data_IF_456661536374
#
_entry.id   IF_456661536374
#
_cell.length_a   1.000
_cell.length_b   1.000
_cell.length_c   1.000
_cell.angle_alpha   90.00
_cell.angle_beta   90.00
_cell.angle_gamma   90.00
#
_symmetry.space_group_name_H-M   'P 1'
#
loop_
_entity.id
_entity.type
_entity.pdbx_description
1 polymer ?
#
# COMPACT_ATOMS: atom_id res chain seq x y z
N UNK A 1 -40.12 61.20 -16.57
CA UNK A 1 -39.78 58.95 -16.81
C UNK A 1 -38.97 58.99 -15.79
N UNK A 2 -39.13 57.87 -15.06
CA UNK A 2 -38.36 57.68 -14.29
C UNK A 2 -37.55 56.64 -15.36
N UNK A 3 -36.12 56.94 -15.52
CA UNK A 3 -35.05 55.79 -16.48
C UNK A 3 -35.37 54.51 -15.67
N UNK A 4 -35.77 53.51 -15.69
CA UNK A 4 -35.44 52.33 -15.63
C UNK A 4 -33.66 51.71 -15.06
N UNK A 5 -33.41 51.49 -13.98
CA UNK A 5 -31.48 51.47 -13.80
C UNK A 5 -31.62 50.10 -14.72
N UNK A 6 -31.08 49.50 -15.66
CA UNK A 6 -30.68 48.74 -15.85
C UNK A 6 -30.30 47.83 -14.98
N UNK A 7 -30.30 46.48 -14.59
CA UNK A 7 -29.54 46.22 -13.83
C UNK A 7 -28.23 45.59 -14.26
N UNK A 8 -26.93 45.49 -13.92
CA UNK A 8 -26.09 45.29 -14.87
C UNK A 8 -25.74 44.07 -13.40
N UNK A 9 -25.22 42.86 -14.08
CA UNK A 9 -25.34 41.76 -12.97
C UNK A 9 -23.43 41.84 -12.88
N UNK A 10 -22.90 42.65 -13.83
CA UNK A 10 -21.22 43.30 -13.82
C UNK A 10 -21.12 44.11 -12.67
N UNK A 11 -22.42 44.66 -12.54
CA UNK A 11 -21.76 45.81 -11.41
C UNK A 11 -21.88 45.12 -9.84
N UNK A 12 -22.59 44.21 -9.41
CA UNK A 12 -23.02 43.32 -8.66
C UNK A 12 -21.38 42.18 -8.01
N UNK A 13 -21.07 41.79 -9.13
CA UNK A 13 -20.67 40.63 -8.85
C UNK A 13 -18.96 40.98 -9.50
N UNK A 14 -18.69 42.31 -9.71
CA UNK A 14 -17.79 42.54 -10.48
C UNK A 14 -17.62 41.93 -11.85
N UNK A 15 -16.26 42.46 -12.68
CA UNK A 15 -15.75 41.67 -13.92
C UNK A 15 -14.89 40.84 -14.18
N UNK A 16 -15.34 39.59 -14.12
CA UNK A 16 -14.20 38.50 -14.47
C UNK A 16 -13.29 38.91 -15.26
N UNK A 17 -11.96 39.12 -14.76
CA UNK A 17 -11.03 39.84 -15.19
C UNK A 17 -10.54 38.03 -15.94
N UNK A 18 -9.81 38.78 -17.28
CA UNK A 18 -10.03 37.67 -18.54
C UNK A 18 -9.45 36.23 -17.94
N UNK A 19 -9.73 35.22 -19.05
CA UNK A 19 -9.44 33.81 -18.76
C UNK A 19 -8.35 33.51 -18.39
N UNK A 20 -7.22 34.28 -18.19
CA UNK A 20 -5.27 34.21 -17.99
C UNK A 20 -5.47 33.54 -16.71
N UNK A 21 -6.46 33.61 -15.28
CA UNK A 21 -6.17 32.48 -14.28
C UNK A 21 -6.74 31.68 -14.58
N UNK A 22 -7.63 30.85 -15.64
CA UNK A 22 -8.19 29.56 -16.19
C UNK A 22 -6.63 29.12 -16.86
N UNK A 23 -6.23 29.60 -17.24
CA UNK A 23 -5.20 28.82 -17.88
C UNK A 23 -4.07 28.19 -17.06
N UNK A 24 -3.89 29.23 -15.98
CA UNK A 24 -3.06 28.98 -14.98
C UNK A 24 -3.66 27.65 -13.96
N UNK A 25 -4.74 27.79 -13.59
CA UNK A 25 -5.48 26.88 -13.19
C UNK A 25 -5.15 25.61 -13.78
N UNK A 26 -5.56 25.32 -15.49
CA UNK A 26 -5.37 24.24 -16.15
C UNK A 26 -3.98 24.05 -16.31
N UNK A 27 -2.95 24.46 -16.54
CA UNK A 27 -1.37 24.37 -16.34
C UNK A 27 -0.99 23.62 -14.92
N UNK A 28 -1.46 24.27 -14.11
CA UNK A 28 -1.34 23.58 -12.66
C UNK A 28 -1.71 22.44 -12.40
N UNK A 29 -3.04 21.93 -13.14
CA UNK A 29 -3.77 21.08 -12.72
C UNK A 29 -3.02 19.57 -13.43
N UNK A 30 -2.27 20.13 -15.04
CA UNK A 30 -1.65 19.30 -16.08
C UNK A 30 -0.85 18.88 -14.67
N UNK A 31 0.18 19.44 -14.33
CA UNK A 31 1.48 19.37 -13.82
C UNK A 31 1.33 18.37 -12.44
N UNK A 32 0.21 18.64 -11.79
CA UNK A 32 -0.15 17.98 -10.53
C UNK A 32 -0.91 16.74 -11.13
N UNK A 33 -1.46 16.16 -11.91
CA UNK A 33 -2.23 15.18 -12.53
C UNK A 33 -0.66 14.28 -12.98
N UNK A 34 0.35 14.94 -13.73
CA UNK A 34 1.60 14.11 -13.96
C UNK A 34 1.92 14.02 -12.45
N UNK A 35 2.52 15.03 -11.82
CA UNK A 35 3.11 14.36 -10.56
C UNK A 35 2.32 13.27 -9.95
N UNK A 36 1.14 13.30 -9.81
CA UNK A 36 0.48 12.04 -9.33
C UNK A 36 1.03 10.78 -10.09
N UNK A 37 0.23 10.82 -11.11
CA UNK A 37 0.71 9.74 -11.98
C UNK A 37 2.02 9.03 -11.34
N UNK A 38 2.97 10.02 -11.98
CA UNK A 38 4.64 9.66 -11.76
C UNK A 38 4.82 8.84 -10.13
N UNK A 39 4.29 9.70 -9.37
CA UNK A 39 4.44 9.07 -7.85
C UNK A 39 3.97 7.36 -8.14
N UNK A 40 2.34 7.68 -8.78
CA UNK A 40 1.69 6.25 -8.38
C UNK A 40 2.61 5.18 -9.06
N UNK A 41 3.37 5.79 -10.30
CA UNK A 41 3.74 4.23 -10.52
C UNK A 41 5.00 3.96 -10.30
N UNK A 42 5.64 5.03 -9.43
CA UNK A 42 7.15 4.80 -8.41
C UNK A 42 6.71 3.71 -7.47
N UNK A 43 5.16 4.28 -6.89
CA UNK A 43 4.94 3.45 -4.98
C UNK A 43 4.48 1.69 -5.53
N UNK A 44 3.55 1.97 -6.96
CA UNK A 44 2.82 0.97 -7.28
C UNK A 44 3.56 -0.23 -7.68
N UNK A 45 4.80 -0.55 -7.95
CA UNK A 45 5.93 -1.97 -7.93
C UNK A 45 7.15 -1.75 -7.10
N UNK A 46 6.40 -2.29 -5.57
CA UNK A 46 7.45 -2.61 -4.40
C UNK A 46 8.36 -3.63 -5.09
N UNK A 47 9.91 -3.36 -4.65
CA UNK A 47 11.00 -4.69 -5.01
C UNK A 47 10.40 -5.75 -5.16
N UNK A 48 9.65 -6.28 -3.30
CA UNK A 48 9.64 -7.07 -2.89
C UNK A 48 7.94 -7.31 -2.61
N UNK A 49 7.19 -8.32 -2.98
CA UNK A 49 5.58 -7.87 -2.81
C UNK A 49 5.52 -9.23 -2.12
N UNK A 50 5.07 -9.61 -0.70
CA UNK A 50 4.31 -10.89 -0.36
C UNK A 50 2.86 -10.80 -0.47
N UNK A 51 2.32 -12.02 -0.48
CA UNK A 51 1.16 -12.25 -0.09
C UNK A 51 0.98 -13.33 0.68
N UNK A 52 -0.09 -13.17 1.96
CA UNK A 52 -0.66 -14.49 2.63
C UNK A 52 -1.83 -14.82 1.72
N UNK A 53 -1.23 -16.52 1.51
CA UNK A 53 -2.37 -17.33 0.84
C UNK A 53 -3.06 -18.10 1.95
N UNK A 54 -2.83 -18.36 2.85
CA UNK A 54 -3.66 -19.54 4.17
C UNK A 54 -3.35 -19.25 5.36
N UNK A 55 -3.22 -19.68 6.16
CA UNK A 55 -2.84 -20.01 7.53
C UNK A 55 -3.45 -21.21 7.96
N UNK A 56 -3.56 -21.85 8.74
CA UNK A 56 -4.06 -23.06 9.51
C UNK A 56 -3.20 -23.20 10.74
N UNK A 57 -3.91 -23.51 12.63
CA UNK A 57 -3.31 -23.66 13.46
C UNK A 57 -3.29 -25.00 13.57
N UNK A 58 -2.20 -25.31 13.80
CA UNK A 58 -1.54 -26.60 13.75
C UNK A 58 -1.51 -27.54 14.96
N UNK A 59 -1.49 -26.71 15.56
CA UNK A 59 -1.60 -26.96 17.08
C UNK A 59 -1.88 -26.08 18.42
N UNK A 60 -1.52 -26.86 19.77
CA UNK A 60 -1.95 -25.46 20.52
C UNK A 60 -0.76 -24.39 20.66
N UNK A 61 0.37 -24.60 20.34
CA UNK A 61 1.07 -23.21 20.11
C UNK A 61 1.54 -23.50 18.85
N UNK A 62 0.72 -23.55 18.08
CA UNK A 62 2.08 -24.08 16.91
C UNK A 62 0.86 -23.42 15.56
N UNK A 63 1.09 -22.65 14.78
CA UNK A 63 0.44 -22.02 13.52
C UNK A 63 1.44 -22.13 12.26
N UNK A 64 0.75 -22.49 11.39
CA UNK A 64 1.39 -23.15 9.81
C UNK A 64 1.08 -21.46 9.06
N UNK A 65 1.66 -21.05 8.31
CA UNK A 65 1.84 -20.27 7.39
C UNK A 65 2.08 -20.43 6.59
N UNK A 66 1.02 -20.14 4.97
CA UNK A 66 1.57 -20.65 3.66
C UNK A 66 1.42 -19.00 2.83
N UNK A 67 2.69 -18.53 1.98
CA UNK A 67 2.33 -17.46 1.76
C UNK A 67 3.32 -17.13 0.04
N UNK A 68 3.19 -16.36 -0.37
CA UNK A 68 4.33 -16.12 -1.73
C UNK A 68 4.78 -14.89 -1.74
N UNK A 69 5.91 -14.92 -2.30
CA UNK A 69 6.82 -13.70 -2.50
C UNK A 69 6.91 -13.63 -4.14
N UNK A 70 6.84 -12.44 -4.30
CA UNK A 70 7.44 -11.92 -5.85
C UNK A 70 8.35 -10.84 -5.51
N UNK A 71 9.41 -11.44 -6.31
CA UNK A 71 10.52 -10.20 -5.92
C UNK A 71 11.26 -9.78 -7.69
N UNK A 72 11.44 -8.78 -7.33
CA UNK A 72 12.20 -7.85 -8.93
C UNK A 72 13.03 -8.88 -9.36
N UNK A 73 14.11 -9.06 -8.38
CA UNK A 73 15.34 -9.41 -8.61
C UNK A 73 15.57 -10.92 -8.18
N UNK A 74 16.00 -11.92 -8.64
CA UNK A 74 16.30 -13.12 -8.19
C UNK A 74 17.00 -13.39 -7.49
N UNK A 75 18.47 -13.04 -7.56
CA UNK A 75 19.62 -12.73 -6.79
C UNK A 75 19.54 -12.42 -5.69
N UNK A 76 18.40 -11.46 -4.89
CA UNK A 76 18.52 -11.14 -3.63
C UNK A 76 18.24 -12.05 -3.06
N UNK A 77 18.50 -12.39 -1.31
CA UNK A 77 18.18 -13.66 -0.54
C UNK A 77 16.88 -12.19 0.27
N UNK A 78 15.81 -13.14 0.97
CA UNK A 78 14.60 -12.01 1.61
C UNK A 78 14.56 -12.35 2.76
N UNK A 79 14.33 -11.67 3.41
CA UNK A 79 14.03 -12.19 5.25
C UNK A 79 12.27 -11.39 5.17
N UNK A 80 11.37 -12.49 5.65
CA UNK A 80 10.28 -12.37 5.78
C UNK A 80 9.76 -12.73 7.06
N UNK A 81 9.48 -11.71 8.05
CA UNK A 81 9.12 -11.65 9.36
C UNK A 81 7.57 -11.96 9.25
N UNK A 82 7.25 -13.39 10.44
CA UNK A 82 6.21 -13.70 10.27
C UNK A 82 5.88 -13.58 11.60
N UNK A 83 4.68 -13.15 12.20
CA UNK A 83 3.94 -12.97 13.06
C UNK A 83 2.72 -13.99 13.58
N UNK A 84 2.36 -14.69 15.10
CA UNK A 84 0.98 -15.05 14.82
C UNK A 84 0.67 -14.14 16.02
N UNK A 85 -0.74 -14.15 15.89
CA UNK A 85 -1.36 -13.18 16.63
C UNK A 85 -2.68 -14.45 17.36
N UNK A 86 -2.85 -13.62 18.95
CA UNK A 86 -4.32 -14.35 19.86
C UNK A 86 -5.49 -13.58 19.33
N UNK A 87 -6.62 -13.80 19.86
CA UNK A 87 -7.57 -13.23 19.80
C UNK A 87 -7.82 -11.80 20.14
N UNK A 88 -7.15 -11.53 20.84
CA UNK A 88 -6.79 -10.19 21.15
C UNK A 88 -5.64 -9.00 20.77
N UNK A 89 -5.41 -9.86 19.70
CA UNK A 89 -4.26 -9.10 18.76
C UNK A 89 -3.06 -9.13 18.98
N UNK A 90 -2.62 -9.61 19.95
CA UNK A 90 -1.52 -9.81 20.82
C UNK A 90 -0.32 -10.66 20.39
N UNK A 91 0.45 -10.21 19.84
CA UNK A 91 2.12 -10.75 19.30
C UNK A 91 2.08 -12.27 20.26
N UNK A 92 1.81 -13.53 19.66
CA UNK A 92 2.55 -14.72 20.62
C UNK A 92 3.40 -15.60 20.40
N UNK A 93 3.68 -14.85 18.79
CA UNK A 93 4.45 -15.74 18.44
C UNK A 93 4.93 -15.06 16.76
N UNK A 94 6.55 -14.70 17.11
CA UNK A 94 7.50 -14.42 15.75
C UNK A 94 8.28 -14.89 15.12
N UNK A 95 8.65 -15.10 13.80
CA UNK A 95 9.77 -15.70 13.56
C UNK A 95 10.18 -14.88 12.28
N UNK A 96 11.83 -14.82 11.69
CA UNK A 96 12.26 -14.27 10.46
C UNK A 96 12.77 -15.87 9.63
N UNK A 97 11.75 -15.74 8.65
CA UNK A 97 12.01 -16.69 7.20
C UNK A 97 12.56 -16.23 6.66
N UNK A 98 14.10 -17.04 6.13
CA UNK A 98 15.07 -16.42 5.13
C UNK A 98 14.44 -17.46 3.69
N UNK A 99 14.43 -16.61 2.61
CA UNK A 99 14.39 -17.18 1.23
C UNK A 99 15.28 -16.93 0.69
N UNK A 100 16.05 -18.10 0.24
CA UNK A 100 17.22 -18.16 -0.79
C UNK A 100 17.01 -17.51 -2.47
N UNK A 101 17.98 -16.95 -2.64
CA UNK A 101 18.12 -16.13 -4.02
C UNK A 101 17.60 -17.64 -4.98
N UNK A 102 17.26 -17.21 -6.44
CA UNK A 102 16.75 -17.99 -7.21
C UNK A 102 15.59 -18.12 -8.21
N UNK A 103 14.30 -18.03 -7.22
CA UNK A 103 13.10 -17.88 -8.06
C UNK A 103 12.74 -16.17 -7.68
N UNK A 104 11.83 -15.92 -9.07
CA UNK A 104 11.44 -14.54 -8.47
C UNK A 104 9.94 -14.56 -8.41
N UNK A 105 9.25 -16.06 -8.06
CA UNK A 105 8.07 -16.23 -7.46
C UNK A 105 7.94 -17.18 -6.56
N UNK A 106 8.09 -17.52 -5.16
CA UNK A 106 7.68 -18.19 -4.60
C UNK A 106 6.65 -18.71 -3.24
N UNK A 107 5.99 -19.75 -3.57
CA UNK A 107 4.93 -19.51 -2.45
C UNK A 107 5.73 -20.89 -1.17
N UNK A 108 6.20 -20.42 -0.03
CA UNK A 108 6.48 -20.81 1.09
C UNK A 108 5.63 -21.76 2.36
N UNK A 109 5.62 -22.39 2.64
CA UNK A 109 4.68 -23.02 4.56
C UNK A 109 5.68 -22.77 5.44
N UNK A 110 5.70 -22.25 6.32
CA UNK A 110 6.27 -22.28 7.59
C UNK A 110 5.80 -22.44 8.55
N UNK A 111 6.10 -23.13 10.05
CA UNK A 111 5.32 -23.22 11.31
C UNK A 111 5.59 -22.33 11.92
N UNK A 112 5.12 -21.63 12.75
CA UNK A 112 5.44 -20.33 13.67
C UNK A 112 5.34 -20.92 15.24
N UNK A 113 6.17 -20.78 15.86
CA UNK A 113 5.84 -21.67 17.26
C UNK A 113 5.04 -20.22 17.99
N UNK A 114 4.37 -20.36 19.16
CA UNK A 114 3.58 -19.51 19.87
C UNK A 114 3.62 -20.11 21.30
N UNK A 115 4.10 -19.18 21.97
CA UNK A 115 3.92 -19.06 23.70
C UNK A 115 2.26 -18.96 23.95
N UNK A 116 1.37 -18.82 23.11
CA UNK A 116 0.10 -19.43 23.67
C UNK A 116 -0.84 -19.61 22.39
N UNK A 117 -1.86 -19.72 22.47
CA UNK A 117 -3.12 -20.53 21.80
C UNK A 117 -3.21 -19.39 20.65
N UNK A 118 -2.67 -19.67 19.19
CA UNK A 118 -2.59 -18.81 18.16
C UNK A 118 -4.07 -18.41 17.40
N UNK A 119 -4.55 -17.69 16.97
CA UNK A 119 -6.11 -17.10 16.51
C UNK A 119 -5.56 -17.20 14.97
N UNK A 120 -4.42 -16.33 14.70
CA UNK A 120 -4.26 -16.00 13.20
C UNK A 120 -3.04 -15.33 12.97
N UNK A 121 -2.43 -15.50 11.52
CA UNK A 121 -0.92 -15.52 11.24
C UNK A 121 -0.77 -14.09 10.54
N UNK A 122 0.12 -13.35 10.31
CA UNK A 122 0.32 -12.55 9.08
C UNK A 122 1.91 -12.30 8.84
N UNK A 123 2.26 -11.56 7.51
CA UNK A 123 3.74 -11.35 7.40
C UNK A 123 3.44 -9.73 7.96
N UNK A 124 4.64 -9.54 8.76
CA UNK A 124 4.69 -8.49 8.84
C UNK A 124 5.45 -7.55 8.54
N UNK A 125 6.55 -7.81 7.82
CA UNK A 125 7.41 -7.23 6.48
C UNK A 125 8.06 -8.20 6.21
N UNK A 126 8.60 -8.46 4.54
CA UNK A 126 9.75 -8.70 3.58
C UNK A 126 10.78 -7.74 3.54
N UNK A 127 11.95 -7.61 3.49
CA UNK A 127 12.82 -7.09 3.65
C UNK A 127 14.29 -7.80 2.76
N UNK A 128 14.84 -7.46 1.45
CA UNK A 128 16.16 -7.60 0.91
C UNK A 128 17.45 -7.71 2.24
N UNK A 129 18.44 -8.91 2.36
CA UNK A 129 19.39 -8.90 2.90
C UNK A 129 20.47 -7.93 2.36
#
# INVERSE_FOLDING_TARGET
MKEAQEFSYEDRYGKTGGNRWIAYAFAISIVGLLWIFWAGLHHANPAISSQLISFEVTGEKEISLRYSINRTDSDQVVICTLKALDQDKSVVGQIDDTIPAGERSREQTTAIPTRSAPFTASIARCRAE
#
